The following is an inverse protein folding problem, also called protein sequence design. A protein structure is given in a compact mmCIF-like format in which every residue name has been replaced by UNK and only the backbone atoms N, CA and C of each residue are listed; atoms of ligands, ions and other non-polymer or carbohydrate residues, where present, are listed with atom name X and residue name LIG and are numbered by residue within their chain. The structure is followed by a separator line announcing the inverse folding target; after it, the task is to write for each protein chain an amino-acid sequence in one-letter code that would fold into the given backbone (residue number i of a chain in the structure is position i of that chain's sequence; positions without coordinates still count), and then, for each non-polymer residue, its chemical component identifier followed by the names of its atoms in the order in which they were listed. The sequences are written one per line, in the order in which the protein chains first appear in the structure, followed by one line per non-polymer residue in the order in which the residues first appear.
data_IF_173277073111
#
_entry.id   IF_173277073111
#
_cell.length_a   1.000
_cell.length_b   1.000
_cell.length_c   1.000
_cell.angle_alpha   90.00
_cell.angle_beta   90.00
_cell.angle_gamma   90.00
#
_symmetry.space_group_name_H-M   'P 1'
#
loop_
_entity.id
_entity.type
_entity.pdbx_description
1 polymer ?
#
# COMPACT_ATOMS: atom_id res chain seq x y z
N UNK A 1 -4.07 1.83 -14.77
CA UNK A 1 -3.67 0.65 -13.66
C UNK A 1 -4.51 1.04 -12.44
N UNK A 2 -5.43 0.09 -12.13
CA UNK A 2 -5.63 0.63 -10.32
C UNK A 2 -6.05 -1.08 -9.74
N UNK A 3 -5.11 -0.95 -8.77
CA UNK A 3 -5.70 -1.83 -7.51
C UNK A 3 -6.78 -1.41 -6.39
N UNK A 4 -7.39 -2.24 -5.71
CA UNK A 4 -8.19 -1.66 -4.24
C UNK A 4 -8.17 -2.65 -3.46
N UNK A 5 -7.92 -2.48 -2.58
CA UNK A 5 -8.39 -3.29 -1.23
C UNK A 5 -9.41 -2.31 -0.34
N UNK A 6 -10.37 -3.26 0.48
CA UNK A 6 -10.86 -2.90 1.59
C UNK A 6 -9.81 -3.34 2.65
N UNK A 7 -9.88 -2.29 3.33
CA UNK A 7 -9.42 -2.99 4.76
C UNK A 7 -10.14 -2.61 6.05
N UNK A 8 -9.74 -3.84 7.27
CA UNK A 8 -10.34 -3.63 8.50
C UNK A 8 -9.16 -3.77 9.58
N UNK A 9 -8.58 -2.75 10.38
CA UNK A 9 -7.94 -3.47 11.41
C UNK A 9 -8.46 -2.87 12.79
N UNK A 10 -9.57 -3.61 13.00
CA UNK A 10 -9.84 -3.44 13.95
C UNK A 10 -9.67 -4.43 15.37
N UNK A 11 -9.34 -5.36 14.80
CA UNK A 11 -8.57 -6.61 15.50
C UNK A 11 -7.93 -7.62 14.93
N UNK A 12 -6.92 -6.17 13.87
CA UNK A 12 -5.90 -6.61 13.30
C UNK A 12 -5.13 -6.12 12.87
N UNK A 13 -3.47 -6.23 12.31
CA UNK A 13 -2.58 -5.56 11.65
C UNK A 13 -2.67 -6.21 10.27
N UNK A 14 -2.74 -5.03 9.27
CA UNK A 14 -2.61 -5.45 7.89
C UNK A 14 -1.21 -4.98 7.62
N UNK A 15 -0.12 -6.21 7.02
CA UNK A 15 0.80 -6.16 6.33
C UNK A 15 0.29 -6.10 4.59
N UNK A 16 1.11 -4.82 4.19
CA UNK A 16 1.09 -4.88 2.60
C UNK A 16 2.86 -4.67 2.16
N UNK A 17 2.73 -5.67 0.55
CA UNK A 17 3.96 -5.61 0.45
C UNK A 17 3.70 -5.20 -1.24
N UNK A 18 4.65 -4.43 -1.61
CA UNK A 18 4.86 -3.95 -3.29
C UNK A 18 5.88 -3.90 -3.52
N UNK A 19 5.94 -4.37 -5.10
CA UNK A 19 7.28 -3.62 -5.99
C UNK A 19 7.04 -2.76 -6.72
N UNK A 20 8.01 -1.63 -6.57
CA UNK A 20 7.50 -0.56 -7.19
C UNK A 20 7.76 -0.63 -8.96
N UNK A 21 7.03 -0.75 -9.47
CA UNK A 21 7.41 -0.69 -10.92
C UNK A 21 8.39 0.53 -11.57
N UNK A 22 9.38 0.22 -12.36
CA UNK A 22 10.42 1.56 -13.11
C UNK A 22 9.63 1.97 -14.19
N UNK A 23 10.15 3.47 -14.41
CA UNK A 23 10.03 4.24 -15.46
C UNK A 23 8.16 4.73 -15.71
N UNK A 24 7.29 4.09 -14.65
CA UNK A 24 6.16 4.32 -14.30
C UNK A 24 5.36 4.64 -13.27
N UNK A 25 4.74 6.08 -13.38
CA UNK A 25 4.41 6.74 -12.06
C UNK A 25 3.53 5.64 -11.05
N UNK A 26 3.88 5.32 -9.93
CA UNK A 26 2.81 4.41 -8.96
C UNK A 26 2.90 5.42 -7.91
N UNK A 27 1.50 4.97 -7.25
CA UNK A 27 1.08 5.49 -6.06
C UNK A 27 0.38 4.14 -4.85
N UNK A 28 0.48 4.48 -3.78
CA UNK A 28 -0.19 4.10 -3.11
C UNK A 28 -0.73 4.92 -2.11
N UNK A 29 -2.43 4.65 -1.99
CA UNK A 29 -2.91 6.29 -1.24
C UNK A 29 -4.15 5.22 -0.05
N UNK A 30 -3.92 5.62 1.02
CA UNK A 30 -5.15 5.00 2.15
C UNK A 30 -5.81 6.05 2.20
N UNK A 31 -7.61 5.71 2.15
CA UNK A 31 -8.45 6.45 3.09
C UNK A 31 -9.15 5.73 3.41
N UNK A 32 -9.73 6.39 4.78
CA UNK A 32 -10.80 6.46 5.84
C UNK A 32 -11.94 6.09 4.96
N UNK A 33 -12.83 5.88 5.99
CA UNK A 33 -14.67 5.16 5.29
C UNK A 33 -15.03 6.90 5.13
N UNK A 34 -14.73 7.54 5.83
CA UNK A 34 -15.51 8.85 5.05
C UNK A 34 -14.45 9.58 3.77
N UNK A 35 -13.42 8.85 3.82
CA UNK A 35 -13.12 9.68 2.52
C UNK A 35 -11.84 10.29 2.55
N UNK A 36 -11.76 10.54 3.69
CA UNK A 36 -10.12 11.65 4.45
C UNK A 36 -9.00 10.61 3.90
N UNK A 37 -7.95 11.34 2.97
CA UNK A 37 -7.09 10.93 2.72
C UNK A 37 -5.68 11.02 3.82
N UNK A 38 -5.40 9.76 4.13
CA UNK A 38 -4.37 10.15 5.41
C UNK A 38 -3.31 9.94 5.21
N UNK A 39 -2.77 8.89 4.21
CA UNK A 39 -1.22 8.22 4.16
C UNK A 39 -1.56 8.85 2.40
N UNK A 40 -0.18 8.80 1.83
CA UNK A 40 -0.12 8.61 -0.13
C UNK A 40 1.81 8.39 0.12
N UNK A 41 2.04 7.34 -0.47
CA UNK A 41 3.48 7.10 -1.15
C UNK A 41 3.36 7.02 -2.57
N UNK A 42 4.29 7.86 -3.25
CA UNK A 42 4.38 7.23 -4.60
C UNK A 42 6.14 6.90 -4.59
N UNK A 43 6.23 6.65 -6.20
CA UNK A 43 7.55 6.02 -6.33
C UNK A 43 8.65 6.79 -6.43
N UNK A 44 8.37 8.28 -6.68
CA UNK A 44 9.90 9.29 -6.24
C UNK A 44 9.86 8.62 -4.65
N UNK A 45 9.01 8.99 -3.89
CA UNK A 45 9.66 8.92 -2.62
C UNK A 45 10.41 7.22 -2.27
N UNK A 46 9.29 6.12 -2.73
CA UNK A 46 9.89 4.70 -2.91
C UNK A 46 11.52 4.63 -3.45
N UNK A 47 12.10 5.11 -4.45
CA UNK A 47 13.19 5.38 -4.92
C UNK A 47 14.22 5.84 -3.92
N UNK A 48 14.01 7.12 -3.19
CA UNK A 48 15.04 8.06 -2.69
C UNK A 48 15.32 7.30 -0.99
N UNK A 49 13.94 6.54 -0.81
CA UNK A 49 14.30 5.72 0.98
C UNK A 49 14.16 4.91 1.25
N UNK A 50 13.45 4.01 0.12
CA UNK A 50 13.34 2.40 0.47
C UNK A 50 13.64 1.41 -1.06
N UNK A 51 14.03 1.98 -1.83
CA UNK A 51 14.68 1.82 -3.25
C UNK A 51 13.41 0.87 -4.32
N UNK A 52 13.10 -0.20 -4.20
CA UNK A 52 12.11 -0.65 -5.21
C UNK A 52 10.99 -1.16 -4.24
N UNK A 53 11.01 -2.08 -3.55
CA UNK A 53 10.23 -2.90 -2.32
C UNK A 53 10.00 -2.19 -1.15
N UNK A 54 8.47 -2.07 -1.04
CA UNK A 54 7.89 -1.29 0.07
C UNK A 54 6.80 -2.19 1.08
N UNK A 55 7.17 -2.33 2.31
CA UNK A 55 6.51 -3.07 3.11
C UNK A 55 5.70 -1.93 4.20
N UNK A 56 4.42 -2.13 4.30
CA UNK A 56 3.96 -1.25 5.00
C UNK A 56 2.79 -2.01 6.02
N UNK A 57 2.73 -1.52 7.50
CA UNK A 57 2.59 -1.96 8.36
C UNK A 57 1.11 -1.37 8.83
N UNK A 58 -0.06 -1.27 8.19
CA UNK A 58 -1.62 -0.99 8.77
C UNK A 58 -1.94 -1.55 9.89
N UNK A 59 -2.23 -0.15 11.22
CA UNK A 59 -2.47 -0.69 12.31
C UNK A 59 -3.76 0.33 13.20
N UNK A 60 -4.49 -0.39 13.60
CA UNK A 60 -5.36 0.36 14.72
C UNK A 60 -4.36 1.56 15.28
N UNK A 61 -4.52 2.57 15.67
CA UNK A 61 -4.00 3.77 16.55
C UNK A 61 -3.74 3.20 18.25
N UNK A 62 -2.90 3.00 18.76
CA UNK A 62 -2.91 2.54 20.04
C UNK A 62 -2.51 0.98 20.11
N UNK A 63 -2.07 0.50 18.94
CA UNK A 63 -1.80 -0.96 19.17
C UNK A 63 -0.52 -1.01 18.75
N UNK A 64 0.23 -1.78 19.95
CA UNK A 64 1.48 -1.77 20.27
C UNK A 64 1.94 -2.79 18.80
N UNK A 65 3.07 -2.74 17.80
CA UNK A 65 3.94 -3.33 16.72
C UNK A 65 5.53 -3.09 16.96
N UNK A 66 6.01 -4.54 16.99
CA UNK A 66 7.62 -3.99 16.61
C UNK A 66 8.24 -4.03 15.33
N UNK A 67 8.20 -2.94 15.06
CA UNK A 67 8.94 -2.77 13.71
C UNK A 67 9.96 -3.43 13.48
N UNK A 68 9.77 -4.19 12.30
CA UNK A 68 11.10 -4.36 11.34
C UNK A 68 12.07 -3.64 10.47
N UNK A 69 13.33 -3.88 10.21
CA UNK A 69 13.73 -2.90 9.61
C UNK A 69 13.28 -2.28 7.80
N UNK A 70 13.28 -1.20 7.53
CA UNK A 70 12.43 -0.63 6.57
C UNK A 70 11.03 -0.82 6.43
N UNK A 71 10.46 -0.82 7.24
CA UNK A 71 8.86 -1.06 7.67
C UNK A 71 8.51 -0.09 7.93
N UNK A 72 7.51 0.76 6.91
CA UNK A 72 6.31 1.49 6.85
C UNK A 72 5.14 1.54 8.02
N UNK A 73 5.55 1.98 8.93
CA UNK A 73 4.20 1.93 9.59
C UNK A 73 3.26 3.54 9.70
N UNK A 74 1.90 2.63 9.22
CA UNK A 74 0.90 3.55 8.81
C UNK A 74 -0.11 3.11 10.07
N UNK A 75 -1.03 4.19 10.81
CA UNK A 75 -1.93 4.42 11.89
C UNK A 75 -3.22 4.82 11.15
N UNK A 76 -4.12 3.81 10.89
CA UNK A 76 -5.48 3.95 10.52
C UNK A 76 -6.05 5.43 11.54
N UNK A 77 -6.72 6.82 10.84
CA UNK A 77 -7.36 7.60 11.90
C UNK A 77 -8.18 6.88 13.32
N UNK A 78 -8.13 7.89 13.76
CA UNK A 78 -8.61 7.72 15.13
C UNK A 78 -10.12 7.00 14.96
N UNK A 79 -11.06 7.64 14.33
CA UNK A 79 -12.48 7.46 14.09
C UNK A 79 -12.83 6.26 13.06
N UNK A 80 -11.69 6.01 12.04
CA UNK A 80 -12.00 5.03 11.32
C UNK A 80 -11.13 3.79 11.11
N UNK A 81 -11.16 2.56 11.25
CA UNK A 81 -10.53 1.29 10.96
C UNK A 81 -10.60 0.79 10.07
N UNK A 82 -11.52 0.81 9.20
CA UNK A 82 -11.96 0.25 8.09
C UNK A 82 -11.55 1.75 7.06
N UNK A 83 -11.07 1.21 5.97
CA UNK A 83 -11.30 2.46 4.51
C UNK A 83 -11.15 1.41 3.25
N UNK A 84 -10.47 2.14 2.49
CA UNK A 84 -9.54 2.05 0.87
C UNK A 84 -8.70 1.81 1.57
N UNK A 85 -7.61 1.24 0.94
CA UNK A 85 -6.16 0.87 0.14
C UNK A 85 -6.52 1.06 -1.11
N UNK A 86 -5.76 2.51 -1.94
CA UNK A 86 -5.51 2.37 -3.62
C UNK A 86 -4.22 2.40 -3.95
N UNK A 87 -3.89 1.41 -4.99
CA UNK A 87 -2.32 1.51 -5.98
C UNK A 87 -3.04 1.86 -7.57
N UNK A 88 -2.60 2.61 -7.69
CA UNK A 88 -2.61 3.55 -8.71
C UNK A 88 -1.02 3.22 -9.68
N UNK A 89 -1.39 2.91 -11.00
CA UNK A 89 0.23 2.92 -11.87
C UNK A 89 -0.37 3.77 -13.22
N UNK A 90 0.09 4.33 -13.80
CA UNK A 90 -0.07 5.26 -14.71
C UNK A 90 0.75 5.16 -16.08
N UNK A 91 0.32 4.53 -17.15
CA UNK A 91 0.64 4.54 -18.49
C UNK A 91 1.02 5.30 -18.78
N UNK A 92 2.05 5.55 -19.74
CA UNK A 92 2.02 6.64 -20.65
C UNK A 92 1.34 6.33 -22.33
N UNK A 93 1.61 5.45 -22.83
CA UNK A 93 0.76 4.82 -23.96
C UNK A 93 -0.32 3.45 -23.70
N UNK A 94 -1.20 3.83 -23.68
CA UNK A 94 -1.85 2.73 -23.03
C UNK A 94 -2.39 1.76 -24.36
N UNK A 95 -1.18 1.78 -25.90
CA UNK A 95 -1.15 0.83 -26.69
C UNK A 95 0.15 -0.24 -26.95
N UNK A 96 1.11 -0.04 -25.75
CA UNK A 96 1.99 -0.45 -25.52
C UNK A 96 1.78 -2.07 -24.71
N UNK A 97 1.72 -2.94 -25.50
CA UNK A 97 1.52 -4.34 -25.19
C UNK A 97 2.36 -4.81 -24.07
N UNK A 98 3.99 -4.70 -24.11
CA UNK A 98 4.70 -5.12 -23.65
C UNK A 98 4.75 -4.42 -22.02
N UNK A 99 4.43 -3.08 -21.87
CA UNK A 99 4.53 -2.51 -20.66
C UNK A 99 3.40 -3.01 -20.42
N UNK A 100 2.04 -3.13 -20.85
CA UNK A 100 0.70 -3.66 -19.87
C UNK A 100 0.77 -5.41 -19.03
N UNK A 101 1.87 -5.65 -20.03
CA UNK A 101 1.98 -6.96 -19.63
C UNK A 101 3.00 -7.24 -18.35
N UNK A 102 4.08 -6.27 -18.54
CA UNK A 102 4.72 -6.30 -17.45
C UNK A 102 4.33 -5.65 -16.03
N UNK A 103 3.70 -4.52 -16.27
CA UNK A 103 2.83 -3.52 -15.19
C UNK A 103 1.92 -4.71 -14.38
N UNK A 104 1.20 -5.65 -15.58
CA UNK A 104 0.11 -6.48 -14.78
C UNK A 104 0.67 -7.12 -14.01
N UNK A 105 1.92 -8.04 -14.20
CA UNK A 105 3.11 -9.22 -13.46
C UNK A 105 3.27 -8.35 -12.09
N UNK A 106 3.54 -7.71 -11.97
CA UNK A 106 3.86 -6.49 -10.77
C UNK A 106 3.04 -6.12 -10.31
N UNK A 107 1.85 -5.80 -10.77
CA UNK A 107 0.37 -5.24 -10.12
C UNK A 107 0.11 -7.09 -9.31
N UNK A 108 0.59 -8.17 -9.94
CA UNK A 108 -0.40 -9.23 -8.87
C UNK A 108 1.04 -9.82 -8.07
N UNK A 109 1.69 -9.60 -8.10
CA UNK A 109 3.43 -9.76 -7.13
C UNK A 109 2.91 -8.83 -5.27
N UNK A 110 1.53 -7.71 -5.29
CA UNK A 110 1.13 -7.12 -4.28
C UNK A 110 0.13 -7.85 -3.38
N UNK A 111 1.20 -8.23 -2.08
CA UNK A 111 0.40 -9.10 -1.42
C UNK A 111 0.19 -8.21 -0.36
N UNK A 112 -1.31 -9.01 0.88
CA UNK A 112 -1.66 -8.35 1.99
C UNK A 112 -1.44 -9.94 2.63
N UNK A 113 -1.07 -9.59 3.67
CA UNK A 113 -1.10 -10.43 5.23
C UNK A 113 -1.50 -10.30 6.72
N UNK A 114 -2.34 -10.97 7.32
CA UNK A 114 -3.12 -10.13 8.55
C UNK A 114 -2.22 -10.97 9.56
N UNK A 115 -1.87 -9.91 10.23
CA UNK A 115 -1.13 -10.53 11.25
C UNK A 115 -2.08 -10.56 12.60
N UNK A 116 -2.02 -11.82 13.44
CA UNK A 116 -2.73 -11.18 14.47
C UNK A 116 -2.43 -10.57 15.54
N UNK A 117 -3.15 -10.28 16.66
CA UNK A 117 -2.55 -9.04 17.44
C UNK A 117 -2.88 -10.25 18.84
N UNK A 118 -1.68 -10.61 19.57
CA UNK A 118 -1.97 -11.30 20.92
C UNK A 118 -2.50 -10.51 22.07
N UNK A 119 -3.70 -11.12 22.07
CA UNK A 119 -4.54 -10.55 23.30
C UNK A 119 -4.29 -10.18 24.64
#
# INVERSE_FOLDING_TARGET
MVSSCIYDVHKKILKIRATVPESVYWSITFFALNQDCYFTLNDLEVKQKYGQDVEIVLKKRGISYTTKKNEIIVSAPRFSKRGLILIRIVMMDPSDKEEIKRITQIQKMVTTEVLEIDQ
#
